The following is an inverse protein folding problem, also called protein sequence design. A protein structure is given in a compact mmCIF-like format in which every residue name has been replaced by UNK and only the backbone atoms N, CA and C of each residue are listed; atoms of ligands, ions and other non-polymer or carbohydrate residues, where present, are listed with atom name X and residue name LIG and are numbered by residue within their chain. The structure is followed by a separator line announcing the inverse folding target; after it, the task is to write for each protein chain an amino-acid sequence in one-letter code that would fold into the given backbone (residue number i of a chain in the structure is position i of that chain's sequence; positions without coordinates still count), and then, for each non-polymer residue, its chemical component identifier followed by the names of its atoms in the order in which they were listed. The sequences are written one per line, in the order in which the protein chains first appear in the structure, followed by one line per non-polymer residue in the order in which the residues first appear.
data_IF_118311111429
#
_entry.id   IF_118311111429
#
_cell.length_a   1.000
_cell.length_b   1.000
_cell.length_c   1.000
_cell.angle_alpha   90.00
_cell.angle_beta   90.00
_cell.angle_gamma   90.00
#
_symmetry.space_group_name_H-M   'P 1'
#
loop_
_entity.id
_entity.type
_entity.pdbx_description
1 polymer ?
#
# COMPACT_ATOMS: atom_id res chain seq x y z
N UNK A 1 -16.24 -24.90 -9.64
CA UNK A 1 -16.08 -24.77 -7.64
C UNK A 1 -15.15 -24.05 -7.32
N UNK A 2 -15.68 -23.01 -6.91
CA UNK A 2 -14.41 -22.31 -6.20
C UNK A 2 -13.99 -22.38 -5.18
N UNK A 3 -12.65 -22.52 -4.66
CA UNK A 3 -12.48 -23.04 -3.19
C UNK A 3 -12.83 -21.58 -2.12
N UNK A 4 -13.82 -22.44 -0.90
CA UNK A 4 -14.04 -21.55 0.02
C UNK A 4 -12.66 -21.50 1.26
N UNK A 5 -12.18 -20.24 0.73
CA UNK A 5 -11.00 -19.85 2.01
C UNK A 5 -11.75 -18.87 2.81
N UNK A 6 -11.86 -19.88 4.19
CA UNK A 6 -12.01 -19.19 5.82
C UNK A 6 -10.98 -18.07 6.29
N UNK A 7 -11.42 -17.00 6.00
CA UNK A 7 -10.49 -15.57 6.26
C UNK A 7 -10.46 -15.97 7.59
N UNK A 8 -9.03 -16.27 7.95
CA UNK A 8 -8.93 -16.28 9.23
C UNK A 8 -8.14 -15.32 10.01
N UNK A 9 -9.17 -14.81 11.26
CA UNK A 9 -8.62 -13.66 11.91
C UNK A 9 -7.39 -14.14 12.37
N UNK A 10 -6.16 -13.93 11.56
CA UNK A 10 -4.59 -13.91 12.25
C UNK A 10 -4.54 -12.02 12.19
N UNK A 11 -4.40 -11.74 13.19
CA UNK A 11 -4.08 -10.60 13.71
C UNK A 11 -2.77 -10.18 12.81
N UNK A 12 -3.05 -8.48 12.05
CA UNK A 12 -1.40 -8.58 11.37
C UNK A 12 -0.47 -8.34 11.93
N UNK A 13 1.10 -8.86 11.88
CA UNK A 13 2.06 -8.47 12.15
C UNK A 13 2.71 -7.32 12.11
N UNK A 14 2.21 -6.70 11.06
CA UNK A 14 2.99 -5.36 10.62
C UNK A 14 1.70 -4.70 10.00
N UNK A 15 1.90 -3.03 10.71
CA UNK A 15 1.24 -2.29 9.97
C UNK A 15 1.65 -1.12 9.92
N UNK A 16 1.96 -0.62 8.15
CA UNK A 16 2.20 0.63 7.62
C UNK A 16 1.54 1.25 7.42
N UNK A 17 1.18 2.42 8.47
CA UNK A 17 0.70 3.51 7.79
C UNK A 17 0.75 4.77 7.07
N UNK A 18 0.15 4.95 5.71
CA UNK A 18 1.11 5.43 4.75
C UNK A 18 0.27 6.88 4.76
N UNK A 19 0.94 8.04 4.55
CA UNK A 19 0.23 9.25 4.35
C UNK A 19 1.01 9.66 3.07
N UNK A 20 0.27 10.71 2.26
CA UNK A 20 1.08 11.64 0.93
C UNK A 20 1.76 12.80 1.80
N UNK A 21 3.15 12.68 1.16
CA UNK A 21 3.62 13.72 1.61
C UNK A 21 3.41 15.17 1.28
N UNK A 22 3.20 15.95 2.04
CA UNK A 22 2.58 17.36 1.92
C UNK A 22 2.65 17.68 1.01
N UNK A 23 2.23 18.44 0.33
CA UNK A 23 1.67 19.04 -1.02
C UNK A 23 1.87 20.57 -0.61
N UNK A 24 3.12 21.37 -0.53
CA UNK A 24 3.12 23.07 -0.86
C UNK A 24 1.91 23.45 -1.83
N UNK A 25 0.88 23.76 -1.03
CA UNK A 25 0.05 24.32 -2.10
C UNK A 25 0.84 26.08 -1.94
N UNK A 26 1.35 26.50 -3.00
CA UNK A 26 2.07 27.66 -3.71
C UNK A 26 2.36 28.63 -2.32
N UNK A 27 4.00 28.64 -2.22
CA UNK A 27 4.69 30.09 -2.32
C UNK A 27 6.67 29.20 -2.54
N UNK A 28 6.80 30.35 -3.27
CA UNK A 28 8.60 30.57 -3.45
C UNK A 28 8.86 30.25 -2.18
N UNK A 29 9.11 29.50 -1.29
CA UNK A 29 9.49 30.12 -0.01
C UNK A 29 10.10 28.25 0.40
N UNK A 30 11.16 28.91 0.11
CA UNK A 30 12.18 27.73 0.81
C UNK A 30 12.08 26.26 1.74
N UNK A 31 12.83 25.50 0.63
CA UNK A 31 12.79 24.43 0.68
C UNK A 31 13.95 23.84 2.19
N UNK A 32 13.44 24.59 2.81
CA UNK A 32 13.83 24.12 4.24
C UNK A 32 12.44 24.10 5.33
N UNK A 33 11.56 23.00 4.95
CA UNK A 33 11.24 22.38 6.23
C UNK A 33 11.77 21.36 6.91
N UNK A 34 12.22 21.85 7.91
CA UNK A 34 13.08 21.11 8.87
C UNK A 34 12.15 19.51 9.48
N UNK A 35 13.31 18.75 8.84
CA UNK A 35 12.65 17.33 9.53
C UNK A 35 11.89 17.45 10.91
N UNK A 36 11.86 17.88 11.95
CA UNK A 36 11.22 18.59 12.90
C UNK A 36 9.78 18.49 12.47
N UNK A 37 8.93 19.08 11.26
CA UNK A 37 8.05 19.21 11.03
C UNK A 37 7.78 17.55 10.31
N UNK A 38 8.26 17.32 9.36
CA UNK A 38 7.69 15.84 8.77
C UNK A 38 7.88 14.62 10.47
N UNK A 39 9.10 15.03 11.43
CA UNK A 39 8.70 13.94 12.46
C UNK A 39 7.30 14.55 13.08
N UNK A 40 6.69 15.63 13.14
CA UNK A 40 5.43 16.18 13.83
C UNK A 40 4.42 15.31 13.60
N UNK A 41 4.45 15.71 11.77
CA UNK A 41 3.11 15.19 11.58
C UNK A 41 2.96 13.17 11.08
N UNK A 42 4.11 12.76 11.47
CA UNK A 42 4.20 11.62 11.66
C UNK A 42 3.84 11.27 12.74
N UNK A 43 4.32 11.65 13.93
CA UNK A 43 3.44 11.66 14.90
C UNK A 43 2.58 11.85 15.56
N UNK A 44 1.87 12.67 14.86
CA UNK A 44 0.45 12.87 14.50
C UNK A 44 -0.74 11.59 13.62
N UNK A 45 0.10 11.53 12.74
CA UNK A 45 -0.29 10.42 12.19
C UNK A 45 -0.40 8.75 13.17
N UNK A 46 0.51 8.68 13.87
CA UNK A 46 0.40 7.44 14.55
C UNK A 46 -0.51 8.00 15.69
N UNK A 47 -1.03 8.97 16.48
CA UNK A 47 -1.99 9.04 17.33
C UNK A 47 -3.30 9.19 17.10
N UNK A 48 -3.24 9.63 16.00
CA UNK A 48 -4.42 9.15 14.66
C UNK A 48 -4.95 8.00 15.20
N UNK A 49 -3.95 7.36 14.20
CA UNK A 49 -4.02 5.52 14.23
C UNK A 49 -4.31 4.51 15.94
N UNK A 50 -3.87 5.21 16.73
CA UNK A 50 -4.20 4.62 18.24
C UNK A 50 -4.79 4.88 18.56
N UNK A 51 -5.91 6.32 18.32
CA UNK A 51 -7.17 6.63 19.05
C UNK A 51 -8.46 6.09 18.20
N UNK A 52 -7.48 5.46 16.99
CA UNK A 52 -8.90 4.93 16.38
C UNK A 52 -9.11 3.03 16.66
N UNK A 53 -7.79 2.91 16.11
CA UNK A 53 -7.76 1.22 16.54
C UNK A 53 -7.01 0.83 17.89
N UNK A 54 -6.58 1.34 18.67
CA UNK A 54 -5.56 1.43 20.27
C UNK A 54 -4.43 1.19 19.73
N UNK A 55 -3.88 1.60 20.99
CA UNK A 55 -2.10 1.70 20.81
C UNK A 55 -1.55 -0.33 19.95
N UNK A 56 -0.47 -0.06 19.27
CA UNK A 56 0.28 -1.37 19.31
C UNK A 56 1.04 -2.03 19.99
N UNK A 57 1.07 -3.18 21.05
CA UNK A 57 2.01 -3.36 21.47
C UNK A 57 3.14 -4.29 20.82
N UNK A 58 4.23 -3.46 20.57
CA UNK A 58 5.54 -4.03 19.45
C UNK A 58 6.12 -2.38 19.33
N UNK A 59 6.96 -2.34 18.24
CA UNK A 59 7.94 -1.84 17.69
C UNK A 59 7.02 -0.78 17.18
N UNK A 60 7.54 0.37 17.02
CA UNK A 60 7.26 1.88 16.32
C UNK A 60 8.20 2.44 15.77
N UNK A 61 8.29 2.84 14.16
CA UNK A 61 8.75 2.70 13.36
C UNK A 61 8.81 4.32 12.63
N UNK A 62 9.17 4.86 12.24
CA UNK A 62 9.01 6.13 11.23
C UNK A 62 9.85 6.08 9.88
N UNK A 63 9.60 5.74 8.95
CA UNK A 63 10.22 6.38 7.68
C UNK A 63 10.46 7.23 6.74
N UNK A 64 10.84 7.62 6.06
CA UNK A 64 10.50 8.74 5.19
C UNK A 64 11.19 8.37 3.89
N UNK A 65 10.39 7.93 2.58
CA UNK A 65 10.60 7.66 1.57
C UNK A 65 11.15 9.08 0.94
N UNK A 66 12.46 8.84 0.58
CA UNK A 66 12.89 10.14 0.15
C UNK A 66 13.68 10.20 -1.58
N UNK A 67 12.44 10.23 -2.33
CA UNK A 67 12.76 10.24 -3.89
C UNK A 67 11.91 10.67 -4.69
N UNK A 68 11.73 11.05 -5.71
CA UNK A 68 10.60 11.40 -6.98
C UNK A 68 9.99 10.27 -7.32
N UNK A 69 8.81 10.29 -6.63
CA UNK A 69 7.92 9.26 -6.85
C UNK A 69 7.88 8.29 -8.19
N UNK A 70 8.13 8.95 -9.15
CA UNK A 70 7.59 8.03 -10.51
C UNK A 70 8.92 7.49 -10.82
N UNK A 71 9.95 7.38 -9.99
CA UNK A 71 11.20 6.32 -10.10
C UNK A 71 10.99 5.33 -9.43
N UNK A 72 11.82 4.15 -10.10
CA UNK A 72 11.30 2.64 -9.55
C UNK A 72 12.79 2.55 -8.51
N UNK A 73 12.16 2.40 -7.27
CA UNK A 73 13.05 2.16 -6.12
C UNK A 73 14.35 0.85 -6.52
N UNK A 74 15.47 1.01 -6.46
CA UNK A 74 16.60 0.06 -5.93
C UNK A 74 16.68 -0.61 -5.27
N UNK A 75 16.62 -1.91 -5.54
CA UNK A 75 16.50 -3.13 -4.48
C UNK A 75 17.95 -2.43 -2.80
N UNK A 76 18.88 -1.70 -3.92
CA UNK A 76 20.16 -1.25 -2.63
C UNK A 76 19.42 0.33 -1.91
N UNK A 77 18.37 0.69 -2.13
CA UNK A 77 18.06 2.10 -1.51
C UNK A 77 17.73 1.53 -0.02
N UNK A 78 17.89 2.76 0.34
CA UNK A 78 17.78 2.81 2.27
C UNK A 78 16.88 2.54 2.47
N UNK A 79 15.37 2.67 1.46
CA UNK A 79 14.29 2.60 1.22
C UNK A 79 13.68 0.68 1.42
N UNK A 80 14.75 0.07 0.30
CA UNK A 80 14.60 -1.20 -0.10
C UNK A 80 15.02 -1.73 1.22
N UNK A 81 16.40 -1.37 1.90
CA UNK A 81 17.29 -2.06 3.08
C UNK A 81 15.94 -1.89 4.35
N UNK A 82 15.56 -0.92 4.56
CA UNK A 82 14.64 -0.96 5.79
C UNK A 82 13.65 -1.65 5.76
N UNK A 83 12.73 -1.90 4.64
CA UNK A 83 11.71 -2.76 4.59
C UNK A 83 12.26 -4.35 4.80
N UNK A 84 13.31 -4.37 3.93
CA UNK A 84 13.95 -5.99 3.87
C UNK A 84 14.28 -6.31 5.67
N UNK A 85 14.83 -5.78 6.35
CA UNK A 85 15.42 -5.71 7.51
C UNK A 85 14.40 -5.48 8.44
N UNK A 86 13.49 -4.99 8.45
CA UNK A 86 12.32 -5.11 9.16
C UNK A 86 10.98 -6.35 9.16
N UNK A 87 10.77 -6.99 7.74
CA UNK A 87 10.56 -7.99 7.55
C UNK A 87 11.00 -8.98 8.01
N UNK A 88 12.21 -9.41 7.53
CA UNK A 88 13.46 -10.10 8.35
C UNK A 88 13.39 -10.38 9.70
N UNK A 89 13.47 -9.37 10.64
CA UNK A 89 13.06 -9.37 11.83
C UNK A 89 11.19 -9.54 12.70
N UNK A 90 10.15 -9.52 11.90
CA UNK A 90 9.05 -9.97 12.87
C UNK A 90 9.31 -11.65 11.77
N UNK A 91 9.91 -11.99 11.44
CA UNK A 91 9.95 -13.64 11.10
C UNK A 91 10.57 -14.19 12.16
N UNK A 92 11.66 -13.49 12.63
CA UNK A 92 12.50 -14.06 13.57
C UNK A 92 12.13 -13.76 15.28
N UNK A 93 11.21 -12.26 14.91
CA UNK A 93 10.98 -11.89 16.66
C UNK A 93 9.25 -12.02 16.82
N UNK A 94 8.49 -12.62 16.09
CA UNK A 94 7.22 -13.13 15.88
C UNK A 94 6.48 -11.27 16.67
N UNK A 95 6.63 -10.32 16.87
CA UNK A 95 6.44 -9.35 17.43
C UNK A 95 5.73 -8.37 16.27
N UNK A 96 4.57 -7.95 17.00
CA UNK A 96 3.83 -6.66 16.26
C UNK A 96 4.48 -5.43 15.84
N UNK A 97 4.80 -5.15 14.71
CA UNK A 97 5.60 -4.00 14.35
C UNK A 97 4.15 -2.80 13.37
N UNK A 98 4.74 -1.78 14.07
CA UNK A 98 4.29 -0.49 13.23
C UNK A 98 5.33 0.27 12.45
N UNK A 99 4.65 0.92 10.98
CA UNK A 99 5.70 1.70 10.09
C UNK A 99 5.05 2.76 9.61
N UNK A 100 5.20 3.94 10.51
CA UNK A 100 4.77 4.93 9.93
C UNK A 100 5.30 5.68 8.67
N UNK A 101 4.80 5.66 7.63
CA UNK A 101 5.55 6.05 6.05
C UNK A 101 4.95 7.51 5.67
N UNK A 102 5.91 8.30 5.38
CA UNK A 102 5.78 9.58 4.49
C UNK A 102 6.15 8.83 3.04
N UNK A 103 5.39 9.96 2.41
CA UNK A 103 5.91 9.51 0.53
C UNK A 103 5.37 8.59 -0.09
N UNK A 104 3.90 7.91 0.48
CA UNK A 104 3.86 6.39 -0.07
C UNK A 104 2.81 6.36 -1.18
N UNK A 105 2.48 7.90 -1.74
CA UNK A 105 2.26 8.38 -3.59
C UNK A 105 3.83 7.71 -4.23
N UNK A 106 4.97 7.59 -3.89
CA UNK A 106 5.96 7.04 -4.17
C UNK A 106 6.01 5.44 -4.65
N UNK A 107 5.14 4.89 -3.59
CA UNK A 107 4.90 3.10 -3.53
C UNK A 107 4.05 2.89 -4.54
N UNK A 108 2.86 3.70 -4.69
CA UNK A 108 1.83 3.00 -5.62
C UNK A 108 2.01 4.01 -6.85
N UNK A 109 3.04 4.58 -7.74
CA UNK A 109 3.66 5.17 -8.82
C UNK A 109 4.18 4.20 -9.75
N UNK A 110 5.08 2.66 -9.27
CA UNK A 110 5.44 1.88 -9.77
C UNK A 110 5.54 0.55 -8.76
N UNK A 111 4.66 -0.12 -9.82
CA UNK A 111 4.57 -1.65 -9.89
C UNK A 111 5.90 -2.54 -9.19
N UNK A 112 6.61 -2.77 -9.60
CA UNK A 112 8.27 -3.22 -9.81
C UNK A 112 8.35 -3.10 -8.32
N UNK A 113 8.43 -1.59 -7.84
CA UNK A 113 8.66 -0.61 -6.31
C UNK A 113 7.61 -1.74 -5.49
N UNK A 114 6.37 -1.78 -5.41
CA UNK A 114 5.47 -2.43 -4.91
C UNK A 114 5.69 -3.44 -4.80
N UNK A 115 6.02 -4.76 -6.01
CA UNK A 115 6.40 -5.98 -5.62
C UNK A 115 7.50 -6.20 -4.79
N UNK A 116 8.70 -5.17 -4.92
CA UNK A 116 9.41 -5.74 -4.17
C UNK A 116 9.43 -5.58 -2.72
N UNK A 117 8.76 -4.54 -2.61
CA UNK A 117 8.94 -4.59 -0.81
C UNK A 117 7.92 -5.04 0.20
N UNK A 118 6.76 -5.89 -0.80
CA UNK A 118 5.39 -5.85 -0.49
C UNK A 118 5.52 -7.78 -0.82
N UNK A 119 5.82 -8.16 -1.57
CA UNK A 119 4.87 -9.43 -2.35
C UNK A 119 5.27 -10.63 -1.35
N UNK A 120 6.89 -10.75 -0.85
CA UNK A 120 6.81 -11.88 -0.01
C UNK A 120 6.42 -12.13 1.09
N UNK A 121 6.01 -10.97 1.56
CA UNK A 121 5.41 -11.06 3.19
C UNK A 121 3.79 -10.60 3.22
N UNK A 122 3.07 -10.31 1.73
CA UNK A 122 1.90 -9.64 1.52
C UNK A 122 0.41 -10.56 2.57
N UNK A 123 0.96 -11.54 2.93
CA UNK A 123 -0.19 -12.41 3.83
C UNK A 123 0.40 -11.55 5.38
N UNK A 124 1.59 -11.14 5.82
CA UNK A 124 1.62 -10.87 7.24
C UNK A 124 1.58 -9.16 7.06
N UNK A 125 1.03 -8.35 6.03
CA UNK A 125 1.07 -7.00 6.30
C UNK A 125 -0.13 -6.65 5.88
N UNK A 126 -0.75 -5.65 7.00
CA UNK A 126 -2.06 -4.87 6.71
C UNK A 126 -1.33 -3.21 6.45
N UNK A 127 -1.82 -2.91 5.30
CA UNK A 127 -1.39 -1.53 4.72
C UNK A 127 -2.54 -0.62 5.16
N UNK A 128 -2.46 0.68 6.22
CA UNK A 128 -3.44 1.64 6.65
C UNK A 128 -2.91 2.83 5.36
N UNK A 129 -4.12 3.32 4.94
CA UNK A 129 -3.53 4.55 3.96
C UNK A 129 -4.47 5.44 5.05
N UNK A 130 -4.22 6.47 5.58
CA UNK A 130 -4.00 7.77 6.08
C UNK A 130 -4.89 8.67 5.19
N UNK A 131 -6.26 8.82 5.11
CA UNK A 131 -6.53 10.79 4.50
C UNK A 131 -7.13 11.04 5.50
N UNK A 132 -6.74 12.57 5.06
CA UNK A 132 -6.87 13.67 6.44
C UNK A 132 -8.05 14.45 5.89
N UNK A 133 -8.95 13.73 4.97
CA UNK A 133 -10.40 14.15 4.47
C UNK A 133 -11.17 13.35 3.91
N UNK A 134 -12.43 12.84 4.71
CA UNK A 134 -12.40 12.76 6.48
C UNK A 134 -11.29 11.68 6.85
N UNK A 135 -10.94 12.44 8.19
CA UNK A 135 -9.88 11.79 8.90
C UNK A 135 -10.24 10.53 8.96
N UNK A 136 -9.35 9.26 8.51
CA UNK A 136 -9.34 7.82 8.16
C UNK A 136 -8.71 7.15 7.65
N UNK A 137 -8.72 5.64 8.30
CA UNK A 137 -7.63 5.06 7.40
C UNK A 137 -8.25 3.65 6.71
N UNK A 138 -7.83 3.70 5.75
CA UNK A 138 -8.55 2.80 4.38
C UNK A 138 -7.42 1.15 4.63
N UNK A 139 -7.73 0.56 4.94
CA UNK A 139 -7.11 -1.01 5.33
C UNK A 139 -7.06 -1.33 3.54
N UNK A 140 -6.01 -1.86 3.40
CA UNK A 140 -5.58 -2.05 2.23
C UNK A 140 -5.08 -3.96 2.30
N UNK A 141 -5.86 -4.57 1.69
CA UNK A 141 -5.35 -5.70 2.44
C UNK A 141 -4.61 -6.37 0.88
N UNK A 142 -2.88 -6.20 1.53
CA UNK A 142 -2.03 -6.31 0.51
C UNK A 142 -2.00 -8.15 -0.03
N UNK A 143 -2.27 -8.80 0.31
CA UNK A 143 -2.59 -9.70 -0.01
C UNK A 143 -3.82 -10.14 -1.60
N UNK A 144 -4.45 -9.35 -1.20
CA UNK A 144 -5.91 -9.55 -1.92
C UNK A 144 -4.96 -8.59 -3.21
N UNK A 145 -4.61 -7.66 -3.07
CA UNK A 145 -4.35 -6.65 -3.69
C UNK A 145 -3.03 -7.63 -4.61
N UNK A 146 -2.16 -8.23 -4.40
CA UNK A 146 -1.29 -8.88 -5.00
C UNK A 146 -2.06 -10.59 -6.02
N UNK A 147 -3.34 -10.83 -5.32
CA UNK A 147 -4.13 -12.07 -5.79
C UNK A 147 -4.90 -11.70 -7.52
N UNK A 148 -5.35 -10.04 -7.08
CA UNK A 148 -5.57 -9.05 -8.21
C UNK A 148 -4.55 -9.20 -9.20
N UNK A 149 -3.19 -8.64 -9.07
CA UNK A 149 -2.60 -8.34 -10.22
C UNK A 149 -2.04 -9.27 -10.91
N UNK A 150 -1.83 -11.19 -10.50
CA UNK A 150 -1.53 -12.22 -11.00
C UNK A 150 -2.78 -12.51 -11.82
N UNK A 151 -3.53 -12.61 -11.37
CA UNK A 151 -5.34 -12.49 -12.20
C UNK A 151 -5.20 -11.86 -13.36
N UNK A 152 -4.85 -10.32 -12.95
CA UNK A 152 -4.96 -9.72 -14.14
C UNK A 152 -3.28 -10.06 -15.62
N UNK A 153 -2.35 -10.38 -14.78
CA UNK A 153 -0.96 -10.63 -15.33
C UNK A 153 -1.19 -12.12 -16.28
N UNK A 154 -2.19 -12.86 -15.54
CA UNK A 154 -2.63 -14.39 -16.41
C UNK A 154 -3.50 -14.38 -17.34
N UNK A 155 -4.50 -13.62 -17.15
CA UNK A 155 -6.00 -13.29 -17.99
C UNK A 155 -5.10 -12.29 -19.35
N UNK A 156 -3.85 -11.83 -19.63
CA UNK A 156 -3.29 -10.80 -20.48
C UNK A 156 -2.30 -12.04 -21.27
N UNK A 157 -2.12 -12.89 -20.86
CA UNK A 157 -1.21 -14.10 -20.88
C UNK A 157 -2.19 -14.33 -21.61
N UNK A 158 -3.24 -15.33 -21.62
CA UNK A 158 -4.08 -16.04 -22.31
C UNK A 158 -5.01 -15.27 -23.47
N UNK A 159 -4.83 -14.07 -23.21
CA UNK A 159 -5.74 -13.55 -24.21
C UNK A 159 -5.05 -13.08 -25.65
N UNK A 160 -3.45 -13.82 -25.89
CA UNK A 160 -2.59 -13.34 -26.80
C UNK A 160 -3.01 -14.39 -27.93
N UNK A 161 -4.25 -14.95 -27.93
CA UNK A 161 -4.45 -16.14 -28.63
C UNK A 161 -5.62 -16.73 -29.34
N UNK A 162 -6.70 -15.70 -28.54
CA UNK A 162 -8.05 -15.74 -29.07
C UNK A 162 -8.88 -15.11 -29.97
N UNK A 163 -9.94 -15.18 -30.73
CA UNK A 163 -10.28 -13.50 -31.48
C UNK A 163 -11.13 -12.89 -30.58
N UNK A 164 -10.55 -11.45 -30.56
CA UNK A 164 -10.44 -10.62 -29.86
C UNK A 164 -12.23 -10.07 -29.29
N UNK A 165 -13.41 -10.46 -29.68
CA UNK A 165 -14.48 -10.33 -29.25
C UNK A 165 -15.10 -10.73 -28.46
N UNK A 166 -14.74 -12.25 -28.56
CA UNK A 166 -15.59 -13.10 -27.36
C UNK A 166 -14.54 -13.20 -26.16
N UNK A 167 -13.35 -13.12 -26.44
CA UNK A 167 -12.40 -13.33 -25.27
C UNK A 167 -12.56 -11.82 -24.13
N UNK A 168 -12.77 -10.89 -24.78
CA UNK A 168 -12.82 -9.56 -23.87
C UNK A 168 -13.98 -9.53 -23.09
N UNK A 169 -15.24 -10.14 -23.52
CA UNK A 169 -16.31 -10.36 -22.82
C UNK A 169 -16.30 -10.90 -21.39
N UNK A 170 -15.56 -12.04 -21.77
CA UNK A 170 -15.42 -12.82 -20.46
C UNK A 170 -14.17 -12.83 -19.51
N UNK A 171 -13.06 -11.87 -19.58
CA UNK A 171 -11.86 -11.05 -18.98
C UNK A 171 -12.58 -10.57 -18.60
N UNK A 172 -13.76 -9.35 -18.92
CA UNK A 172 -14.06 -8.51 -18.27
C UNK A 172 -14.87 -8.39 -16.85
N UNK A 173 -15.85 -9.95 -17.35
CA UNK A 173 -16.84 -10.18 -15.95
C UNK A 173 -16.14 -10.71 -15.19
N UNK A 174 -14.85 -11.01 -15.78
CA UNK A 174 -14.03 -11.98 -14.35
C UNK A 174 -13.58 -11.18 -13.90
N UNK A 175 -12.73 -10.12 -14.50
CA UNK A 175 -12.08 -9.01 -13.30
C UNK A 175 -12.96 -8.23 -12.51
N UNK A 176 -14.50 -8.20 -13.02
CA UNK A 176 -15.73 -7.55 -12.48
C UNK A 176 -15.78 -8.59 -10.84
N UNK A 177 -15.99 -9.59 -10.98
CA UNK A 177 -16.14 -10.81 -10.33
C UNK A 177 -14.98 -10.55 -9.15
N UNK A 178 -13.88 -10.51 -9.52
CA UNK A 178 -13.18 -10.50 -8.54
C UNK A 178 -12.71 -9.35 -7.68
N UNK A 179 -12.56 -7.95 -8.64
CA UNK A 179 -13.27 -7.38 -8.09
C UNK A 179 -14.27 -6.92 -7.36
N UNK A 180 -15.39 -7.16 -7.18
CA UNK A 180 -16.45 -7.58 -6.24
C UNK A 180 -16.18 -8.50 -4.96
N UNK A 181 -14.88 -9.03 -4.97
CA UNK A 181 -14.72 -9.89 -3.93
C UNK A 181 -13.75 -9.35 -3.19
N UNK A 182 -12.76 -8.31 -3.73
CA UNK A 182 -12.36 -7.38 -3.00
C UNK A 182 -12.76 -7.03 -1.60
N UNK A 183 -12.48 -6.48 -0.59
CA UNK A 183 -12.53 -5.44 0.51
C UNK A 183 -12.50 -4.25 -0.26
N UNK A 184 -13.67 -3.32 -0.34
CA UNK A 184 -14.00 -2.35 -0.62
C UNK A 184 -12.81 -1.12 -0.62
N UNK A 185 -11.94 -1.06 0.39
CA UNK A 185 -10.53 0.04 0.91
C UNK A 185 -10.18 -0.62 -0.53
N UNK A 186 -9.90 -2.05 -0.90
CA UNK A 186 -8.95 -2.62 -1.37
C UNK A 186 -9.13 -2.49 -2.80
N UNK A 187 -10.47 -2.56 -3.24
CA UNK A 187 -10.71 -2.10 -4.74
C UNK A 187 -10.32 -0.59 -5.05
N UNK A 188 -10.69 0.32 -3.95
CA UNK A 188 -10.09 1.61 -4.04
C UNK A 188 -9.20 2.05 -4.26
N UNK A 189 -8.29 1.29 -3.73
CA UNK A 189 -6.54 0.94 -3.56
C UNK A 189 -6.25 1.09 -5.14
N UNK A 190 -6.85 -0.19 -5.65
CA UNK A 190 -6.90 -0.90 -6.96
C UNK A 190 -6.61 0.16 -8.22
N UNK A 191 -7.80 0.82 -7.86
CA UNK A 191 -8.61 1.52 -8.83
C UNK A 191 -7.30 2.76 -9.31
N UNK A 192 -6.75 3.13 -8.04
CA UNK A 192 -5.90 4.41 -7.84
C UNK A 192 -4.80 4.30 -8.20
N UNK A 193 -4.05 3.18 -7.74
CA UNK A 193 -2.99 1.93 -8.58
C UNK A 193 -2.55 2.71 -9.74
N UNK A 194 -3.97 1.85 -10.05
CA UNK A 194 -3.83 1.10 -11.85
C UNK A 194 -3.84 3.09 -11.86
N UNK A 195 -4.81 4.07 -11.90
CA UNK A 195 -4.71 5.54 -12.33
C UNK A 195 -3.51 6.52 -12.15
N UNK A 196 -2.54 5.54 -11.62
CA UNK A 196 -0.92 6.23 -11.77
C UNK A 196 -1.69 7.71 -10.72
N UNK A 197 -2.35 7.25 -10.06
CA UNK A 197 -3.10 8.76 -9.55
C UNK A 197 -2.56 8.98 -8.10
N UNK A 198 -1.47 9.07 -7.54
CA UNK A 198 -0.77 9.41 -5.82
C UNK A 198 -1.72 10.94 -5.56
N UNK A 199 -2.35 11.53 -6.40
CA UNK A 199 -2.79 12.79 -6.19
C UNK A 199 -4.01 13.05 -5.30
N UNK A 200 -5.05 11.74 -5.84
CA UNK A 200 -6.67 12.20 -5.89
C UNK A 200 -6.86 11.18 -4.43
N UNK A 201 -6.20 10.49 -3.57
CA UNK A 201 -6.63 9.90 -2.49
C UNK A 201 -6.32 10.75 -1.34
N UNK A 202 -5.98 12.22 -1.47
CA UNK A 202 -6.60 13.38 -0.70
C UNK A 202 -7.78 13.82 -0.37
N UNK A 203 -8.81 13.33 -0.92
CA UNK A 203 -9.94 13.91 -1.39
C UNK A 203 -11.06 13.04 -1.03
N UNK A 204 -10.82 11.53 -0.57
CA UNK A 204 -11.88 10.15 0.00
C UNK A 204 -11.60 10.58 1.29
#
# INVERSE_FOLDING_TARGET
MCPSYALSVAYDPVIFIARNPYRQRNSNLERSESDQTIWASLEYTKSCYEQAYGRITGVCEFHIISGPSSLHLSEDSDTAQFFSDHTSQLENTNRRMMVVLNGWNSLTSDIGTFNMLFREHAPQITLRIFADQPRSFYQVNVAQFFQLLDCITQLNEMGGGATEEESRGDVTELLRCIEARLEYSTGLFYHYFVAGGGDSFNQI
#
